data_IF_341356909102
#
_entry.id   IF_341356909102
#
_cell.length_a   1.000
_cell.length_b   1.000
_cell.length_c   1.000
_cell.angle_alpha   90.00
_cell.angle_beta   90.00
_cell.angle_gamma   90.00
#
_symmetry.space_group_name_H-M   'P 1'
#
loop_
_entity.id
_entity.type
_entity.pdbx_description
1 polymer ?
#
# COMPACT_ATOMS: atom_id res chain seq x y z
N UNK A 1 36.81 75.71 -5.45
CA UNK A 1 36.46 74.00 -5.21
C UNK A 1 35.43 73.53 -5.26
N UNK A 2 34.98 72.74 -6.15
CA UNK A 2 34.17 72.22 -6.75
C UNK A 2 33.90 70.66 -6.70
N UNK A 3 33.36 70.60 -5.01
CA UNK A 3 32.98 68.73 -4.93
C UNK A 3 32.04 67.91 -5.87
N UNK A 4 32.51 66.90 -6.37
CA UNK A 4 32.48 65.85 -7.16
C UNK A 4 31.61 65.20 -5.95
N UNK A 5 30.86 64.19 -5.64
CA UNK A 5 30.04 63.50 -5.11
C UNK A 5 29.83 61.96 -5.56
N UNK A 6 30.62 61.41 -5.49
CA UNK A 6 30.58 60.14 -6.42
C UNK A 6 29.06 59.02 -5.16
N UNK A 7 28.42 59.15 -6.14
CA UNK A 7 27.52 57.75 -5.91
C UNK A 7 28.07 56.46 -5.77
N UNK A 8 28.16 55.78 -4.90
CA UNK A 8 28.82 54.33 -5.24
C UNK A 8 27.01 53.53 -5.13
N UNK A 9 26.79 52.94 -5.93
CA UNK A 9 25.55 51.91 -5.91
C UNK A 9 25.88 50.75 -5.66
N UNK A 10 25.87 50.31 -4.15
CA UNK A 10 26.08 48.88 -3.66
C UNK A 10 25.01 48.35 -4.44
N UNK A 11 25.16 47.48 -5.10
CA UNK A 11 24.20 46.43 -5.67
C UNK A 11 24.60 45.22 -4.84
N UNK A 12 23.83 45.11 -3.53
CA UNK A 12 23.66 43.84 -2.84
C UNK A 12 23.28 42.72 -4.04
N UNK A 13 23.76 41.87 -3.81
CA UNK A 13 23.45 40.14 -4.71
C UNK A 13 22.32 39.83 -3.90
N UNK A 14 21.09 39.97 -4.85
CA UNK A 14 19.64 38.86 -4.46
C UNK A 14 19.93 37.52 -4.18
N UNK A 15 20.29 37.17 -3.32
CA UNK A 15 20.69 35.57 -3.07
C UNK A 15 19.60 34.96 -3.51
N UNK A 16 18.77 34.27 -4.18
CA UNK A 16 18.22 32.98 -4.43
C UNK A 16 18.42 32.11 -3.45
N UNK A 17 17.06 32.63 -2.34
CA UNK A 17 17.07 31.47 -1.65
C UNK A 17 16.90 29.81 -2.35
N UNK A 18 17.63 28.71 -1.98
CA UNK A 18 17.46 27.84 -2.16
C UNK A 18 16.17 27.05 -2.28
N UNK A 19 15.95 26.86 -3.42
CA UNK A 19 14.39 25.79 -3.13
C UNK A 19 14.31 24.52 -2.42
N UNK A 20 13.58 24.55 -1.13
CA UNK A 20 14.10 23.85 -0.50
C UNK A 20 13.17 22.35 -1.41
N UNK A 21 14.18 21.26 -1.69
CA UNK A 21 13.68 20.47 -2.68
C UNK A 21 12.09 19.38 -1.99
N UNK A 22 12.08 19.57 -0.80
CA UNK A 22 11.01 18.72 -0.03
C UNK A 22 10.21 19.82 0.83
N UNK A 23 8.94 19.34 1.04
CA UNK A 23 8.07 19.88 2.11
C UNK A 23 8.23 18.94 3.44
N UNK A 24 7.94 19.55 4.33
CA UNK A 24 8.09 18.69 5.71
C UNK A 24 6.72 19.07 6.41
N UNK A 25 6.37 18.24 7.23
CA UNK A 25 5.07 17.86 7.87
C UNK A 25 6.20 17.79 9.26
N UNK A 26 4.81 18.15 10.03
CA UNK A 26 5.12 17.57 11.34
C UNK A 26 4.88 18.82 12.57
N UNK A 27 5.08 17.98 14.10
CA UNK A 27 4.43 18.77 15.20
C UNK A 27 5.78 19.87 16.08
N UNK A 28 6.69 19.54 15.21
CA UNK A 28 7.90 20.17 15.29
C UNK A 28 8.12 21.84 15.05
N UNK A 29 8.43 22.70 15.80
CA UNK A 29 8.41 24.29 15.01
C UNK A 29 9.85 24.11 14.43
N UNK A 30 9.36 24.45 13.04
CA UNK A 30 10.11 24.52 11.83
C UNK A 30 9.35 23.29 10.84
N UNK A 31 8.43 22.64 10.90
CA UNK A 31 7.74 22.10 9.99
C UNK A 31 7.32 23.15 8.79
N UNK A 32 6.98 22.93 7.39
CA UNK A 32 6.15 23.83 6.62
C UNK A 32 4.77 24.07 6.79
N UNK A 33 4.38 21.91 7.65
CA UNK A 33 2.95 22.55 7.64
C UNK A 33 2.73 21.40 8.63
N UNK A 34 1.87 21.24 9.22
CA UNK A 34 1.24 20.70 10.51
C UNK A 34 0.32 19.28 10.12
N UNK A 35 -0.25 19.18 9.10
CA UNK A 35 -1.00 18.13 8.37
C UNK A 35 -0.78 17.22 6.92
N UNK A 36 -1.14 16.16 6.85
CA UNK A 36 -0.08 15.30 5.80
C UNK A 36 -0.88 16.20 4.35
N UNK A 37 -2.37 16.50 4.69
CA UNK A 37 -2.96 16.92 3.66
C UNK A 37 -3.08 18.09 3.08
N UNK A 38 -2.77 19.48 3.86
CA UNK A 38 -1.78 20.52 3.98
C UNK A 38 -0.95 20.54 3.20
N UNK A 39 0.15 19.73 3.41
CA UNK A 39 1.48 19.40 2.31
C UNK A 39 1.55 19.51 0.79
N UNK A 40 0.13 18.08 1.07
CA UNK A 40 -0.88 17.86 -0.37
C UNK A 40 -1.23 18.73 -1.45
N UNK A 41 -2.12 19.34 -0.34
CA UNK A 41 -3.01 20.74 -1.37
C UNK A 41 -1.54 21.55 -1.63
N UNK A 42 -0.96 21.97 -0.61
CA UNK A 42 0.02 23.06 -1.73
C UNK A 42 1.06 22.43 -3.03
N UNK A 43 0.77 21.01 -3.14
CA UNK A 43 1.38 20.52 -4.66
C UNK A 43 0.66 20.78 -5.67
N UNK A 44 1.12 21.49 -6.95
CA UNK A 44 -0.11 22.20 -7.75
C UNK A 44 -0.97 20.48 -8.56
N UNK A 45 -2.11 21.15 -8.88
CA UNK A 45 -2.61 20.03 -9.61
C UNK A 45 -2.63 18.96 -10.86
N UNK A 46 -1.14 19.78 -11.74
CA UNK A 46 -0.69 19.65 -12.68
C UNK A 46 0.63 19.18 -12.58
N UNK A 47 1.21 18.70 -10.94
CA UNK A 47 2.69 18.80 -10.57
C UNK A 47 2.96 17.64 -11.88
N UNK A 48 3.92 17.87 -12.48
CA UNK A 48 4.67 16.85 -13.44
C UNK A 48 6.34 16.38 -13.37
N UNK A 49 6.75 16.93 -12.05
CA UNK A 49 7.63 16.69 -11.42
C UNK A 49 7.79 15.92 -9.63
N UNK A 50 8.52 14.72 -8.96
CA UNK A 50 8.84 14.47 -8.27
C UNK A 50 8.98 15.33 -7.39
N UNK A 51 7.82 15.08 -6.27
CA UNK A 51 7.89 16.26 -5.17
C UNK A 51 7.31 14.98 -3.97
N UNK A 52 8.32 15.52 -3.20
CA UNK A 52 8.83 15.01 -1.74
C UNK A 52 8.11 15.74 -0.68
N UNK A 53 7.43 15.08 -0.11
CA UNK A 53 6.79 15.35 1.77
C UNK A 53 7.18 14.23 2.71
N UNK A 54 7.71 15.04 3.15
CA UNK A 54 8.70 14.83 4.44
C UNK A 54 8.06 14.59 5.63
N UNK A 55 7.70 13.61 6.24
CA UNK A 55 6.71 13.77 7.70
C UNK A 55 8.08 13.21 8.42
N UNK A 56 7.67 14.24 9.27
CA UNK A 56 8.50 13.97 10.89
C UNK A 56 7.98 12.63 11.67
N UNK A 57 8.70 12.24 12.77
CA UNK A 57 8.36 11.35 13.72
C UNK A 57 7.11 11.91 14.98
N UNK A 58 5.98 11.43 14.39
CA UNK A 58 4.43 11.91 14.62
C UNK A 58 3.26 11.14 14.59
N UNK A 59 2.12 11.55 15.35
CA UNK A 59 0.70 10.88 14.87
C UNK A 59 -0.28 12.22 13.71
N UNK A 60 -0.49 11.35 12.78
CA UNK A 60 -1.07 12.52 11.80
C UNK A 60 -2.31 12.00 11.61
N UNK A 61 -3.50 12.54 12.30
CA UNK A 61 -5.24 11.11 12.05
C UNK A 61 -5.97 12.28 11.07
N UNK A 62 -6.20 11.26 10.34
CA UNK A 62 -7.59 11.94 9.57
C UNK A 62 -7.36 10.88 8.61
N UNK A 63 -8.49 11.41 7.42
CA UNK A 63 -8.87 10.65 6.17
C UNK A 63 -7.76 11.83 5.38
N UNK A 64 -7.02 11.07 5.02
CA UNK A 64 -5.80 11.56 4.13
C UNK A 64 -6.07 11.68 2.78
N UNK A 65 -6.36 12.30 1.69
CA UNK A 65 -6.49 11.96 0.25
C UNK A 65 -5.41 12.64 -0.64
N UNK A 66 -4.87 11.50 -1.40
CA UNK A 66 -3.81 12.08 -2.37
C UNK A 66 -4.27 11.74 -3.78
N UNK A 67 -4.32 13.20 -4.04
CA UNK A 67 -5.08 13.59 -5.67
C UNK A 67 -4.11 14.35 -6.73
N UNK A 68 -2.47 14.02 -6.44
CA UNK A 68 -1.45 14.79 -6.85
C UNK A 68 -0.38 13.55 -7.48
N UNK A 69 0.14 13.56 -9.00
CA UNK A 69 1.05 12.71 -9.52
C UNK A 69 2.53 12.79 -8.59
N UNK A 70 3.56 11.86 -9.16
CA UNK A 70 4.76 11.83 -8.67
C UNK A 70 4.82 12.50 -7.49
N UNK A 71 3.88 12.53 -6.35
CA UNK A 71 4.02 12.71 -4.65
C UNK A 71 4.90 11.27 -4.11
N UNK A 72 6.14 11.82 -3.85
CA UNK A 72 6.35 10.83 -2.64
C UNK A 72 6.03 11.34 -0.98
N UNK A 73 5.07 10.27 -0.23
CA UNK A 73 5.12 10.54 1.52
C UNK A 73 6.12 9.58 1.87
N UNK A 74 7.04 10.52 2.54
CA UNK A 74 8.33 9.71 3.37
C UNK A 74 8.54 10.31 4.89
N UNK A 75 8.29 9.06 5.45
CA UNK A 75 8.26 8.93 6.98
C UNK A 75 9.71 8.65 7.70
N UNK A 76 9.61 8.44 9.00
CA UNK A 76 10.94 8.07 8.96
C UNK A 76 10.78 6.76 9.98
N UNK A 77 9.93 5.77 9.16
CA UNK A 77 9.67 4.42 10.09
C UNK A 77 8.58 4.59 10.50
N UNK A 78 8.25 3.63 11.48
CA UNK A 78 7.19 2.98 12.34
C UNK A 78 6.59 4.49 13.06
N UNK A 79 7.86 5.44 13.52
CA UNK A 79 7.18 6.38 14.66
C UNK A 79 6.58 7.54 13.48
N UNK A 80 6.46 7.60 12.42
CA UNK A 80 5.71 8.47 11.29
C UNK A 80 4.36 7.27 11.06
N UNK A 81 3.10 8.02 11.92
CA UNK A 81 1.98 7.40 12.08
C UNK A 81 0.99 8.40 11.18
N UNK A 82 0.42 7.90 10.04
CA UNK A 82 -0.78 8.54 9.48
C UNK A 82 -1.91 7.26 9.84
N UNK A 83 -2.82 7.69 10.73
CA UNK A 83 -4.09 7.25 10.82
C UNK A 83 -5.07 7.50 11.16
N UNK A 84 -6.65 6.73 11.29
CA UNK A 84 -7.73 6.80 11.33
C UNK A 84 -8.57 5.54 11.32
N UNK A 85 -9.62 5.70 11.94
CA UNK A 85 -10.77 5.21 12.45
C UNK A 85 -11.97 4.89 12.74
N UNK A 86 -12.62 5.14 11.23
CA UNK A 86 -13.50 4.94 10.58
C UNK A 86 -13.67 3.53 9.64
N UNK A 87 -15.03 3.05 10.08
CA UNK A 87 -15.23 2.08 9.04
C UNK A 87 -16.49 2.17 7.81
N UNK A 88 -16.69 1.48 7.42
CA UNK A 88 -17.76 1.91 6.04
C UNK A 88 -19.31 1.85 6.94
N UNK A 89 -20.37 2.10 6.04
CA UNK A 89 -21.86 2.05 6.68
C UNK A 89 -21.91 2.80 8.11
N UNK A 90 -21.39 3.98 8.49
CA UNK A 90 -21.21 4.71 9.63
C UNK A 90 -22.28 5.66 8.66
N UNK A 91 -22.74 6.56 9.63
CA UNK A 91 -23.57 7.48 9.11
C UNK A 91 -22.30 9.11 9.27
N UNK A 92 -21.69 9.38 7.68
CA UNK A 92 -21.06 10.68 8.16
C UNK A 92 -21.74 12.07 8.28
N UNK A 93 -21.01 12.62 8.39
CA UNK A 93 -21.39 14.18 8.65
C UNK A 93 -22.66 15.13 7.64
N UNK A 94 -22.84 14.64 6.59
CA UNK A 94 -23.98 15.06 5.87
C UNK A 94 -24.92 13.99 5.93
N UNK A 95 -25.04 12.65 6.75
CA UNK A 95 -25.89 11.81 6.61
C UNK A 95 -26.18 10.76 5.62
N UNK A 96 -24.99 10.41 5.08
CA UNK A 96 -24.96 9.64 4.15
C UNK A 96 -24.07 8.81 4.30
N UNK A 97 -24.63 7.29 4.15
CA UNK A 97 -23.28 6.15 4.69
C UNK A 97 -22.10 6.55 4.43
N UNK A 98 -20.79 6.70 5.18
CA UNK A 98 -19.21 6.20 4.73
C UNK A 98 -19.43 5.53 3.91
N UNK A 99 -18.61 5.02 2.70
CA UNK A 99 -17.99 4.63 1.69
C UNK A 99 -16.41 4.23 1.90
N UNK A 100 -16.34 3.14 1.48
CA UNK A 100 -14.26 2.68 1.22
C UNK A 100 -13.59 4.23 0.72
N UNK A 101 -14.33 5.24 0.03
CA UNK A 101 -13.86 6.70 0.09
C UNK A 101 -13.40 7.49 1.19
N UNK A 102 -14.37 7.25 2.36
CA UNK A 102 -13.71 7.91 3.25
C UNK A 102 -13.95 6.93 4.63
N UNK A 103 -13.37 6.16 4.49
CA UNK A 103 -13.17 5.16 5.14
C UNK A 103 -11.45 5.21 5.61
N UNK A 104 -10.72 4.56 4.36
CA UNK A 104 -9.31 4.97 4.49
C UNK A 104 -8.53 5.86 5.37
N UNK A 105 -7.45 5.34 5.54
CA UNK A 105 -6.35 6.32 6.49
C UNK A 105 -6.18 7.28 5.10
N UNK A 106 -5.73 6.69 4.54
CA UNK A 106 -4.89 7.10 3.13
C UNK A 106 -5.96 7.01 1.84
N UNK A 107 -6.00 7.62 1.12
CA UNK A 107 -6.75 7.67 -0.29
C UNK A 107 -5.89 7.70 -1.08
N UNK A 108 -5.47 7.20 -2.37
CA UNK A 108 -4.42 7.34 -3.98
C UNK A 108 -6.20 7.27 -4.26
N UNK A 109 -5.97 8.82 -5.17
CA UNK A 109 -7.30 8.66 -6.23
C UNK A 109 -6.50 8.47 -7.45
N UNK A 110 -7.74 8.59 -8.63
CA UNK A 110 -7.25 7.69 -9.90
C UNK A 110 -5.69 9.49 -10.32
N UNK A 111 -6.07 10.00 -9.82
CA UNK A 111 -4.55 11.27 -10.20
C UNK A 111 -3.34 10.69 -9.54
N UNK A 112 -3.38 10.20 -8.34
CA UNK A 112 -2.36 9.73 -7.86
C UNK A 112 -1.39 9.02 -8.47
N UNK A 113 -1.04 8.75 -10.15
CA UNK A 113 0.20 8.23 -10.63
C UNK A 113 1.65 8.76 -9.73
N UNK A 114 2.10 7.46 -9.81
CA UNK A 114 3.60 7.48 -9.59
C UNK A 114 4.12 8.10 -8.36
N UNK A 115 3.37 7.64 -7.56
CA UNK A 115 3.14 8.17 -5.87
C UNK A 115 4.01 7.10 -5.34
N UNK A 116 4.53 7.50 -4.21
CA UNK A 116 5.79 6.50 -3.55
C UNK A 116 5.21 6.76 -1.65
N UNK A 117 5.22 5.65 -1.50
CA UNK A 117 5.08 5.82 0.08
C UNK A 117 5.61 5.03 0.76
N UNK A 118 7.08 5.51 1.51
CA UNK A 118 8.30 5.03 1.68
C UNK A 118 8.19 5.00 3.56
N UNK A 119 8.87 4.37 4.37
CA UNK A 119 9.09 4.36 5.68
C UNK A 119 7.61 5.42 6.66
N UNK A 120 6.40 4.72 6.42
CA UNK A 120 5.38 5.22 7.22
C UNK A 120 4.53 3.89 7.78
N UNK A 121 4.08 4.26 9.23
CA UNK A 121 3.08 3.53 9.58
C UNK A 121 1.60 3.63 8.41
N UNK A 122 0.88 2.90 8.35
CA UNK A 122 -0.47 3.47 7.58
C UNK A 122 -1.76 2.70 8.45
N UNK A 123 -2.79 2.96 9.54
CA UNK A 123 -3.56 2.30 9.98
C UNK A 123 -4.91 2.72 10.19
N UNK A 124 -5.56 2.21 10.42
CA UNK A 124 -7.20 1.64 10.69
C UNK A 124 -7.40 1.15 11.78
N UNK A 125 -7.91 2.31 13.15
CA UNK A 125 -7.82 1.99 14.21
C UNK A 125 -9.53 1.42 14.69
N UNK A 126 -10.38 1.32 13.88
CA UNK A 126 -11.77 0.79 13.77
C UNK A 126 -11.82 -0.23 14.41
N UNK A 127 -11.27 -1.56 14.33
CA UNK A 127 -11.52 -2.68 15.10
C UNK A 127 -11.60 -4.07 13.94
N UNK A 128 -12.33 -4.64 14.47
CA UNK A 128 -13.30 -5.74 14.14
C UNK A 128 -14.94 -5.15 13.66
N UNK A 129 -15.20 -5.69 13.04
CA UNK A 129 -17.16 -5.77 13.07
C UNK A 129 -17.57 -4.69 11.79
N UNK A 130 -16.68 -4.17 11.22
CA UNK A 130 -16.90 -3.22 9.83
C UNK A 130 -15.44 -3.38 8.69
N UNK A 131 -15.94 -3.27 7.61
CA UNK A 131 -14.43 -2.86 6.75
C UNK A 131 -13.86 -1.42 7.02
N UNK A 132 -12.66 -1.33 7.22
CA UNK A 132 -11.87 -0.33 7.44
C UNK A 132 -10.72 -0.16 6.83
N UNK A 133 -10.38 0.55 5.75
CA UNK A 133 -9.24 0.33 5.10
C UNK A 133 -8.06 1.59 5.47
N UNK A 134 -6.90 0.73 5.80
CA UNK A 134 -5.64 1.87 6.33
C UNK A 134 -5.39 2.10 4.65
N UNK A 135 -5.53 1.56 3.85
CA UNK A 135 -5.20 2.30 2.68
C UNK A 135 -6.37 2.21 1.28
N UNK A 136 -6.20 2.58 0.52
CA UNK A 136 -7.00 2.60 -1.04
C UNK A 136 -6.99 3.09 -1.83
N UNK A 137 -6.30 2.18 -2.98
CA UNK A 137 -5.24 3.16 -4.49
C UNK A 137 -6.19 2.64 -5.48
N UNK A 138 -7.04 3.60 -6.42
CA UNK A 138 -6.94 3.96 -7.40
C UNK A 138 -5.83 4.12 -8.55
N UNK A 139 -4.76 4.23 -8.37
CA UNK A 139 -3.68 4.87 -8.86
C UNK A 139 -3.04 4.02 -10.07
N UNK A 140 -2.12 4.23 -11.21
CA UNK A 140 -1.32 3.16 -11.52
C UNK A 140 0.48 3.75 -11.08
N UNK A 141 1.34 2.59 -11.18
CA UNK A 141 2.83 2.98 -10.82
C UNK A 141 3.44 3.07 -9.23
N UNK A 142 1.97 2.92 -8.05
CA UNK A 142 2.57 3.03 -6.91
C UNK A 142 3.42 2.23 -6.51
N UNK A 143 4.58 2.55 -5.66
CA UNK A 143 4.91 2.24 -4.50
C UNK A 143 5.15 2.04 -3.00
N UNK A 144 4.47 1.54 -2.54
CA UNK A 144 4.70 1.21 -0.75
C UNK A 144 6.38 0.66 -0.22
N UNK A 145 7.15 1.09 0.31
CA UNK A 145 8.16 0.78 0.87
C UNK A 145 8.82 0.56 2.34
N UNK A 146 9.24 -0.30 2.78
CA UNK A 146 9.53 -0.05 4.17
C UNK A 146 8.28 0.20 5.37
N UNK A 147 6.70 -0.07 4.69
CA UNK A 147 5.79 0.71 5.70
C UNK A 147 5.56 -0.77 6.39
N UNK A 148 4.47 0.03 7.44
CA UNK A 148 3.57 -0.33 8.19
C UNK A 148 2.39 -0.88 8.17
N UNK A 149 1.50 -1.11 7.18
CA UNK A 149 0.25 -1.27 6.76
C UNK A 149 -1.18 -1.80 7.54
N UNK A 150 -1.78 -1.78 8.66
CA UNK A 150 -2.64 -2.10 9.42
C UNK A 150 -3.75 -1.60 9.70
N UNK A 151 -4.47 -2.97 10.11
CA UNK A 151 -5.82 -2.79 9.96
C UNK A 151 -6.36 -4.62 10.73
N UNK A 152 -7.84 -4.40 10.22
CA UNK A 152 -8.44 -5.73 10.48
C UNK A 152 -9.13 -6.10 9.04
N UNK A 153 -10.65 -5.93 8.91
CA UNK A 153 -11.06 -6.06 7.72
C UNK A 153 -10.79 -5.32 6.56
N UNK A 154 -10.44 -5.71 5.00
CA UNK A 154 -10.31 -4.71 4.19
C UNK A 154 -9.06 -3.51 4.43
N UNK A 155 -8.37 -4.10 4.61
CA UNK A 155 -7.11 -3.31 5.42
C UNK A 155 -6.27 -2.63 4.29
N UNK A 156 -6.31 -3.11 2.80
CA UNK A 156 -5.78 -2.37 1.74
C UNK A 156 -6.29 -3.12 0.77
N UNK A 157 -7.37 -1.47 -0.16
CA UNK A 157 -8.11 -1.51 -1.44
C UNK A 157 -6.95 -1.82 -2.15
N UNK A 158 -7.06 -2.16 -3.95
CA UNK A 158 -6.25 -1.99 -4.30
C UNK A 158 -7.12 -2.34 -5.67
N UNK A 159 -7.72 -1.34 -6.17
CA UNK A 159 -8.54 -1.17 -7.34
C UNK A 159 -8.41 -1.20 -8.67
N UNK A 160 -7.26 -0.78 -9.00
CA UNK A 160 -6.76 -1.15 -10.09
C UNK A 160 -5.22 -0.34 -10.48
N UNK A 161 -4.65 -0.25 -11.87
CA UNK A 161 -3.24 0.04 -11.73
C UNK A 161 -2.43 -1.00 -11.55
N UNK A 162 -1.13 -0.95 -11.35
CA UNK A 162 0.14 -1.48 -10.62
C UNK A 162 1.18 -0.81 -9.94
N UNK A 163 0.58 -1.96 -8.71
CA UNK A 163 1.67 -1.51 -7.46
C UNK A 163 2.56 -2.18 -7.11
N UNK A 164 3.68 -1.91 -6.59
CA UNK A 164 4.55 -2.48 -5.83
C UNK A 164 5.11 -2.06 -4.13
N UNK A 165 4.97 -3.82 -3.66
CA UNK A 165 5.01 -3.87 -2.15
C UNK A 165 6.03 -4.13 -1.56
N UNK A 166 7.13 -3.31 -1.52
CA UNK A 166 8.75 -3.96 -0.77
C UNK A 166 8.67 -3.65 0.52
N UNK A 167 9.32 -4.89 0.98
CA UNK A 167 10.05 -4.78 2.23
C UNK A 167 8.66 -4.42 3.14
N UNK A 168 6.87 -4.39 2.94
CA UNK A 168 6.25 -3.74 4.07
C UNK A 168 5.83 -5.04 4.99
N UNK A 169 5.65 -4.70 6.35
CA UNK A 169 4.67 -5.09 7.00
C UNK A 169 3.08 -5.02 6.73
N UNK A 170 2.29 -5.90 6.68
CA UNK A 170 0.59 -6.21 6.43
C UNK A 170 0.10 -6.70 7.40
N UNK A 171 -0.69 -6.71 8.21
CA UNK A 171 -1.71 -6.71 9.15
C UNK A 171 -3.06 -6.90 8.88
N UNK A 172 -3.78 -8.17 9.18
CA UNK A 172 -5.50 -7.64 9.00
C UNK A 172 -5.66 -9.33 9.20
N UNK A 173 -7.17 -9.45 9.35
CA UNK A 173 -7.72 -10.57 9.22
C UNK A 173 -8.59 -11.13 8.21
N UNK A 174 -10.11 -10.38 7.85
CA UNK A 174 -10.50 -10.89 6.92
C UNK A 174 -10.67 -10.27 5.33
N UNK A 175 -10.30 -10.52 4.49
CA UNK A 175 -10.18 -10.37 2.61
C UNK A 175 -9.32 -8.86 2.95
N UNK A 176 -7.84 -8.88 3.49
CA UNK A 176 -7.30 -7.93 3.93
C UNK A 176 -6.52 -7.14 2.67
N UNK A 177 -6.39 -8.10 1.86
CA UNK A 177 -5.48 -7.34 0.85
C UNK A 177 -6.84 -7.77 -0.62
N UNK A 178 -7.29 -6.92 -0.88
CA UNK A 178 -8.43 -7.03 -1.92
C UNK A 178 -8.23 -6.03 -3.31
N UNK A 179 -8.85 -6.14 -4.27
CA UNK A 179 -9.40 -5.45 -5.40
C UNK A 179 -8.92 -6.17 -6.71
N UNK A 180 -9.08 -5.69 -8.03
CA UNK A 180 -8.32 -5.53 -9.53
C UNK A 180 -7.38 -5.47 -9.69
N UNK A 181 -6.64 -4.64 -8.86
CA UNK A 181 -5.04 -4.06 -9.74
C UNK A 181 -4.42 -5.38 -9.70
N UNK A 182 -2.85 -4.85 -10.85
CA UNK A 182 -1.61 -5.62 -10.60
C UNK A 182 -0.90 -5.43 -9.33
N UNK A 183 -1.14 -6.22 -8.74
CA UNK A 183 -0.42 -5.85 -7.28
C UNK A 183 1.14 -6.76 -7.26
N UNK A 184 2.36 -6.56 -7.28
CA UNK A 184 3.31 -7.16 -6.77
C UNK A 184 4.06 -7.24 -5.40
N UNK A 185 3.95 -8.10 -4.13
CA UNK A 185 4.93 -7.96 -2.99
C UNK A 185 6.31 -8.71 -3.02
N UNK A 186 6.72 -7.79 -2.47
CA UNK A 186 8.46 -8.54 -2.65
C UNK A 186 8.65 -8.70 -0.80
N UNK A 187 9.43 -9.82 -0.50
CA UNK A 187 10.31 -9.64 0.85
C UNK A 187 9.16 -9.10 2.04
N UNK A 188 7.99 -9.03 1.87
CA UNK A 188 7.05 -8.50 2.91
C UNK A 188 6.96 -9.59 3.82
N UNK A 189 5.79 -9.14 5.02
CA UNK A 189 5.60 -9.60 6.01
C UNK A 189 4.23 -9.64 6.13
N UNK A 190 3.47 -10.57 5.79
CA UNK A 190 1.75 -11.05 5.97
C UNK A 190 1.16 -11.20 7.31
N UNK A 191 1.28 -10.46 7.76
CA UNK A 191 0.74 -10.87 9.40
C UNK A 191 -0.95 -11.47 9.70
N UNK A 192 -1.64 -12.11 9.87
CA UNK A 192 -2.36 -12.87 9.95
C UNK A 192 -3.25 -12.23 11.41
N UNK A 193 -3.80 -11.82 11.94
CA UNK A 193 -4.32 -11.12 13.02
C UNK A 193 -5.63 -12.23 13.98
N UNK A 194 -5.98 -13.07 13.08
CA UNK A 194 -7.28 -13.60 13.60
C UNK A 194 -7.76 -14.17 12.24
N UNK A 195 -9.11 -15.75 12.27
CA UNK A 195 -9.35 -15.95 11.20
C UNK A 195 -10.29 -14.81 10.06
N UNK A 196 -9.73 -15.49 9.25
CA UNK A 196 -10.18 -14.78 7.73
C UNK A 196 -9.53 -15.50 6.43
N UNK A 197 -9.80 -14.41 5.66
CA UNK A 197 -8.53 -14.01 4.42
C UNK A 197 -7.57 -13.78 3.95
N UNK A 198 -6.17 -13.85 3.38
CA UNK A 198 -5.04 -12.93 3.31
C UNK A 198 -5.61 -12.13 1.98
N UNK A 199 -6.06 -12.77 1.00
CA UNK A 199 -6.14 -12.18 -0.17
C UNK A 199 -8.35 -12.74 -0.47
N UNK A 200 -8.07 -11.36 -1.27
CA UNK A 200 -9.59 -11.52 -1.68
C UNK A 200 -9.65 -10.27 -3.08
N UNK A 201 -9.09 -11.42 -4.29
CA UNK A 201 -9.26 -10.69 -5.51
C UNK A 201 -9.79 -10.57 -6.11
N UNK A 202 -10.51 -9.37 -7.09
CA UNK A 202 -11.05 -8.86 -7.96
C UNK A 202 -10.79 -9.04 -9.37
N UNK A 203 -9.62 -9.79 -9.84
CA UNK A 203 -8.86 -9.46 -10.99
C UNK A 203 -9.60 -9.50 -12.34
N UNK A 204 -9.51 -8.74 -13.15
CA UNK A 204 -9.67 -9.04 -14.59
C UNK A 204 -9.69 -9.47 -15.44
N UNK A 205 -10.37 -10.25 -16.56
CA UNK A 205 -10.01 -11.36 -17.51
C UNK A 205 -8.35 -10.88 -17.61
N UNK A 206 -7.29 -11.38 -18.33
CA UNK A 206 -6.08 -11.30 -19.01
C UNK A 206 -5.47 -10.65 -18.17
N UNK A 207 -5.34 -9.97 -17.24
CA UNK A 207 -4.66 -9.12 -16.35
C UNK A 207 -4.15 -10.10 -15.30
N UNK A 208 -2.40 -9.74 -14.98
CA UNK A 208 -1.98 -9.98 -13.55
C UNK A 208 -2.66 -9.43 -12.50
N UNK A 209 -2.78 -10.06 -11.66
CA UNK A 209 -3.53 -10.03 -10.32
C UNK A 209 -2.53 -9.56 -8.85
N UNK A 210 -2.53 -10.30 -8.05
CA UNK A 210 -2.30 -10.66 -6.71
C UNK A 210 -0.64 -11.29 -6.55
N UNK A 211 0.27 -11.01 -6.43
CA UNK A 211 1.68 -11.64 -7.02
C UNK A 211 2.21 -11.68 -5.84
N UNK A 212 2.67 -12.65 -4.29
CA UNK A 212 3.41 -12.33 -3.30
C UNK A 212 5.00 -13.57 -3.71
N UNK A 213 5.73 -12.26 -3.48
CA UNK A 213 7.29 -13.21 -3.79
C UNK A 213 7.95 -12.84 -2.24
N UNK A 214 8.62 -14.16 -2.20
CA UNK A 214 9.73 -14.29 -1.01
C UNK A 214 9.22 -13.50 0.46
N UNK A 215 7.84 -13.48 0.36
CA UNK A 215 7.29 -13.04 1.57
C UNK A 215 7.05 -14.16 2.94
N UNK A 216 6.57 -13.47 3.92
CA UNK A 216 6.74 -14.81 5.33
C UNK A 216 4.82 -14.28 5.58
N UNK A 217 4.52 -15.19 5.62
CA UNK A 217 2.81 -15.39 6.29
C UNK A 217 3.30 -15.92 7.69
N UNK A 218 2.75 -14.61 8.64
CA UNK A 218 2.99 -14.60 10.41
C UNK A 218 1.81 -15.19 11.04
N UNK A 219 1.41 -15.37 12.36
CA UNK A 219 0.29 -15.40 13.25
C UNK A 219 0.86 -15.31 14.56
N UNK A 220 -0.15 -14.54 15.38
CA UNK A 220 0.19 -14.85 16.67
C UNK A 220 0.52 -15.77 17.55
N UNK A 221 0.94 -16.37 18.60
CA UNK A 221 0.53 -17.56 19.10
C UNK A 221 -1.17 -17.85 19.47
N UNK A 222 -1.31 -18.67 18.98
CA UNK A 222 -2.70 -19.27 19.50
C UNK A 222 -3.66 -18.72 18.51
N UNK A 223 -3.50 -18.02 17.36
CA UNK A 223 -4.41 -17.29 16.47
C UNK A 223 -5.17 -18.56 15.98
N UNK A 224 -6.50 -18.06 15.54
CA UNK A 224 -7.15 -19.18 14.63
C UNK A 224 -6.74 -19.22 13.15
N UNK A 225 -6.85 -20.57 12.06
CA UNK A 225 -5.65 -20.36 11.05
C UNK A 225 -6.66 -19.83 10.20
N UNK A 226 -6.11 -19.25 9.42
CA UNK A 226 -6.60 -18.60 7.79
C UNK A 226 -6.04 -18.99 6.42
N UNK A 227 -7.17 -18.96 5.46
CA UNK A 227 -6.99 -18.84 4.33
C UNK A 227 -6.24 -18.16 3.98
N UNK A 228 -5.19 -18.52 2.70
CA UNK A 228 -4.47 -17.44 1.70
C UNK A 228 -5.23 -16.44 1.04
N UNK A 229 -6.69 -17.20 0.24
CA UNK A 229 -7.51 -16.19 -0.04
C UNK A 229 -9.09 -16.82 -0.44
N UNK A 230 -9.61 -16.10 -1.06
CA UNK A 230 -11.10 -16.23 -1.24
C UNK A 230 -11.22 -15.66 -2.77
N UNK A 231 -12.23 -16.29 -3.90
CA UNK A 231 -12.19 -15.27 -5.43
C UNK A 231 -13.50 -14.59 -4.85
N UNK A 232 -13.14 -13.08 -5.23
CA UNK A 232 -14.25 -12.23 -5.26
C UNK A 232 -15.26 -12.04 -6.15
N UNK A 233 -14.67 -11.72 -7.22
CA UNK A 233 -14.88 -10.85 -8.50
C UNK A 233 -14.31 -11.83 -10.05
N UNK A 234 -15.22 -11.61 -11.01
CA UNK A 234 -14.38 -11.52 -11.99
C UNK A 234 -13.22 -12.90 -12.87
N UNK A 235 -11.92 -12.84 -12.89
CA UNK A 235 -11.14 -14.01 -13.16
C UNK A 235 -10.15 -13.99 -11.82
N UNK A 236 -10.23 -13.65 -10.75
CA UNK A 236 -9.60 -13.73 -9.39
C UNK A 236 -8.41 -14.25 -9.31
N UNK A 237 -7.31 -13.91 -9.47
CA UNK A 237 -6.16 -14.18 -9.07
C UNK A 237 -5.23 -13.33 -8.34
N UNK A 238 -4.56 -14.56 -7.48
CA UNK A 238 -3.61 -14.53 -6.57
C UNK A 238 -2.30 -15.50 -6.40
N UNK A 239 -0.96 -15.34 -6.02
CA UNK A 239 0.23 -16.43 -6.40
C UNK A 239 0.71 -16.12 -5.59
N UNK A 240 1.14 -16.90 -4.79
CA UNK A 240 2.29 -17.24 -4.01
C UNK A 240 3.55 -17.74 -4.09
N UNK A 241 4.53 -17.44 -4.09
CA UNK A 241 5.97 -17.46 -5.25
C UNK A 241 7.26 -17.71 -3.65
N UNK A 242 7.59 -18.76 -3.50
CA UNK A 242 8.95 -19.09 -2.23
C UNK A 242 8.28 -18.59 -1.59
N UNK A 243 6.86 -18.14 -0.95
CA UNK A 243 6.52 -17.56 0.13
C UNK A 243 7.02 -18.63 1.52
N UNK A 244 7.22 -17.85 3.00
CA UNK A 244 7.25 -19.00 3.90
C UNK A 244 5.91 -18.95 4.82
N UNK A 245 5.52 -19.81 4.86
CA UNK A 245 3.87 -20.01 5.11
C UNK A 245 4.02 -20.54 6.74
N UNK A 246 3.48 -19.52 7.48
CA UNK A 246 3.43 -20.17 8.93
C UNK A 246 2.24 -21.04 9.20
N UNK A 247 2.15 -21.97 10.22
CA UNK A 247 1.21 -23.22 10.61
C UNK A 247 0.18 -23.05 10.55
N UNK A 248 -0.64 -21.97 10.94
CA UNK A 248 -1.99 -21.14 11.07
C UNK A 248 -2.46 -21.03 9.81
N UNK A 249 -1.81 -21.37 8.66
CA UNK A 249 -1.96 -21.40 6.66
C UNK A 249 -3.45 -22.73 7.17
N UNK A 250 -4.27 -22.77 6.72
CA UNK A 250 -5.54 -24.03 6.33
C UNK A 250 -4.89 -24.71 5.66
N UNK A 251 -5.12 -26.49 5.55
CA UNK A 251 -4.64 -27.16 4.83
C UNK A 251 -5.26 -27.26 3.44
N UNK A 252 -6.20 -26.67 3.39
CA UNK A 252 -6.91 -26.49 2.72
C UNK A 252 -6.65 -25.42 1.16
N UNK A 253 -5.45 -24.35 2.05
CA UNK A 253 -4.78 -22.97 1.17
C UNK A 253 -6.05 -21.98 1.14
N UNK A 254 -7.07 -22.15 0.12
CA UNK A 254 -7.64 -21.27 -0.26
C UNK A 254 -9.32 -21.92 0.00
N UNK A 255 -10.50 -20.78 0.13
CA UNK A 255 -12.05 -21.46 0.02
C UNK A 255 -12.50 -20.61 -1.13
N UNK A 256 -13.91 -22.08 -1.38
CA UNK A 256 -14.73 -20.96 -2.29
C UNK A 256 -15.10 -19.85 -1.88
N UNK A 257 -15.85 -19.03 -2.88
CA UNK A 257 -17.06 -17.75 -2.43
C UNK A 257 -17.55 -17.52 -3.18
N UNK A 258 -17.67 -16.88 -4.45
CA UNK A 258 -18.29 -16.09 -5.62
C UNK A 258 -18.06 -16.13 -7.01
N UNK A 259 -16.93 -16.59 -7.26
CA UNK A 259 -16.19 -17.36 -8.67
C UNK A 259 -15.44 -18.90 -8.51
N UNK A 260 -16.06 -19.42 -9.49
CA UNK A 260 -15.96 -20.58 -9.05
C UNK A 260 -14.87 -21.07 -10.00
N UNK A 261 -14.16 -22.47 -10.20
CA UNK A 261 -13.32 -22.75 -11.22
C UNK A 261 -14.37 -22.93 -12.94
N UNK A 262 -13.28 -22.79 -14.04
CA UNK A 262 -12.03 -22.12 -13.73
C UNK A 262 -11.61 -20.72 -14.30
N UNK A 263 -12.29 -20.20 -13.68
CA UNK A 263 -12.30 -18.83 -13.79
C UNK A 263 -11.06 -17.76 -12.57
N UNK A 264 -11.00 -18.93 -11.29
CA UNK A 264 -10.02 -18.56 -10.55
C UNK A 264 -8.96 -19.05 -11.18
N UNK A 265 -7.67 -18.54 -10.80
CA UNK A 265 -6.34 -18.47 -11.01
C UNK A 265 -5.76 -18.57 -9.92
N UNK A 266 -5.67 -19.38 -8.85
CA UNK A 266 -5.13 -19.50 -7.59
C UNK A 266 -3.61 -20.29 -7.67
N UNK A 267 -2.46 -20.06 -7.00
CA UNK A 267 -1.28 -21.06 -7.49
C UNK A 267 -0.48 -20.99 -6.02
N UNK A 268 0.38 -21.75 -5.85
CA UNK A 268 1.32 -21.63 -4.94
C UNK A 268 2.90 -22.33 -6.21
N UNK A 269 4.10 -21.67 -5.87
CA UNK A 269 4.89 -21.66 -6.01
C UNK A 269 6.02 -21.86 -4.95
N UNK A 270 6.98 -23.21 -4.98
CA UNK A 270 8.04 -23.21 -4.29
C UNK A 270 7.90 -22.82 -2.73
N UNK A 271 6.47 -22.44 -1.83
CA UNK A 271 6.22 -22.14 -0.70
C UNK A 271 6.63 -23.42 -0.13
N UNK A 272 7.29 -22.63 1.49
CA UNK A 272 7.61 -23.83 2.12
C UNK A 272 7.37 -23.50 3.92
N UNK A 273 7.98 -24.12 4.80
CA UNK A 273 7.41 -23.81 6.25
C UNK A 273 6.10 -24.59 6.22
N UNK A 274 6.01 -24.44 7.84
CA UNK A 274 4.96 -26.10 8.28
C UNK A 274 3.33 -25.23 7.90
N UNK A 275 2.92 -24.01 7.08
CA UNK A 275 2.00 -24.06 6.50
C UNK A 275 1.61 -24.31 5.17
N UNK A 276 2.92 -24.91 4.47
CA UNK A 276 3.18 -25.45 2.55
C UNK A 276 3.38 -27.00 3.29
N UNK A 277 3.15 -27.33 4.34
CA UNK A 277 3.44 -29.15 4.37
C UNK A 277 2.30 -29.54 4.74
N UNK A 278 1.11 -29.10 4.04
CA UNK A 278 -0.21 -29.78 4.31
C UNK A 278 -0.91 -30.37 3.53
N UNK A 279 -1.28 -31.32 3.35
CA UNK A 279 -1.76 -32.56 2.31
C UNK A 279 -3.08 -32.35 1.52
N UNK A 280 -3.86 -31.00 1.81
CA UNK A 280 -5.20 -30.69 1.55
C UNK A 280 -5.26 -29.64 0.92
N UNK A 281 -4.94 -29.50 -0.25
CA UNK A 281 -5.04 -27.83 -1.10
C UNK A 281 -6.10 -28.31 -1.71
N UNK A 282 -6.99 -27.10 -1.89
CA UNK A 282 -7.85 -27.19 -3.04
C UNK A 282 -7.49 -27.62 -4.37
N UNK A 283 -8.08 -28.77 -5.11
CA UNK A 283 -8.00 -29.20 -6.33
C UNK A 283 -7.81 -28.19 -7.07
N UNK A 284 -8.85 -26.84 -7.33
CA UNK A 284 -9.20 -25.74 -8.30
C UNK A 284 -7.79 -25.28 -8.23
N UNK A 285 -6.87 -24.99 -7.46
CA UNK A 285 -5.69 -23.88 -7.20
C UNK A 285 -4.44 -25.19 -8.06
N UNK A 286 -3.18 -24.22 -8.57
CA UNK A 286 -2.35 -24.70 -8.59
C UNK A 286 -1.16 -24.47 -7.50
N UNK A 287 -0.64 -25.86 -6.92
CA UNK A 287 0.51 -26.08 -6.10
C UNK A 287 1.46 -26.77 -6.72
N UNK A 288 2.70 -26.33 -6.83
CA UNK A 288 3.65 -26.80 -7.68
C UNK A 288 5.13 -26.53 -6.81
N UNK A 289 6.03 -27.41 -6.56
CA UNK A 289 7.46 -27.75 -6.23
C UNK A 289 8.51 -26.94 -7.57
N UNK A 290 8.11 -26.79 -8.65
CA UNK A 290 8.88 -26.19 -10.24
C UNK A 290 8.65 -24.65 -9.95
N UNK A 291 9.49 -23.86 -10.59
CA UNK A 291 9.28 -22.73 -10.18
C UNK A 291 8.48 -22.00 -10.17
N UNK A 292 7.83 -20.83 -10.37
CA UNK A 292 6.71 -19.99 -11.08
C UNK A 292 6.94 -19.19 -12.61
N UNK A 293 6.27 -19.94 -13.10
CA UNK A 293 6.24 -18.88 -15.60
C UNK A 293 7.44 -17.66 -14.59
N UNK A 294 7.82 -17.49 -15.75
CA UNK A 294 8.15 -16.20 -15.55
C UNK A 294 7.45 -15.24 -16.21
N UNK A 295 6.16 -15.12 -16.32
CA UNK A 295 4.95 -14.37 -16.28
C UNK A 295 4.87 -13.65 -14.61
N UNK A 296 5.08 -14.03 -14.18
CA UNK A 296 5.30 -13.56 -12.47
C UNK A 296 6.68 -13.17 -12.25
N UNK A 297 7.67 -13.27 -12.93
CA UNK A 297 8.51 -12.46 -12.22
C UNK A 297 7.98 -10.45 -12.52
N UNK A 298 8.71 -10.23 -11.12
CA UNK A 298 8.76 -8.47 -10.87
C UNK A 298 8.21 -7.79 -12.73
N UNK A 299 9.43 -8.31 -13.28
CA UNK A 299 9.65 -7.24 -14.49
C UNK A 299 8.72 -7.33 -15.62
N UNK A 300 7.81 -8.92 -15.60
CA UNK A 300 6.91 -9.70 -16.31
C UNK A 300 5.75 -8.63 -16.04
N UNK A 301 5.15 -9.08 -14.19
CA UNK A 301 4.41 -8.42 -13.33
C UNK A 301 4.31 -6.87 -13.40
N UNK A 302 5.46 -6.00 -13.45
CA UNK A 302 5.04 -4.66 -13.96
C UNK A 302 5.44 -3.72 -15.11
N UNK A 303 5.53 -5.12 -15.73
CA UNK A 303 5.73 -4.32 -17.87
C UNK A 303 6.62 -3.55 -17.78
N UNK A 304 6.31 -2.41 -18.32
CA UNK A 304 7.26 -1.66 -19.02
C UNK A 304 7.55 -0.65 -18.07
N UNK A 305 7.08 -0.48 -16.57
CA UNK A 305 7.23 0.22 -15.68
C UNK A 305 8.43 -0.77 -14.37
N UNK A 306 9.70 0.72 -14.49
CA UNK A 306 10.82 0.51 -13.86
C UNK A 306 10.15 1.23 -12.23
N UNK A 307 9.91 0.51 -11.42
CA UNK A 307 9.61 2.23 -10.07
C UNK A 307 11.09 2.10 -9.64
N UNK A 308 11.21 3.43 -9.16
CA UNK A 308 12.23 4.16 -8.68
C UNK A 308 12.87 3.77 -7.79
N UNK A 309 14.33 4.16 -7.58
CA UNK A 309 15.23 3.10 -6.70
C UNK A 309 14.88 3.46 -5.35
N UNK A 310 15.81 3.20 -4.45
CA UNK A 310 16.14 3.29 -3.14
C UNK A 310 16.43 4.39 -3.14
N UNK A 311 16.04 5.76 -2.76
CA UNK A 311 16.70 7.04 -2.44
C UNK A 311 17.81 6.57 -1.39
N UNK A 312 18.98 6.26 -1.23
CA UNK A 312 20.23 6.58 -0.41
C UNK A 312 19.37 7.66 0.65
N UNK A 313 19.87 7.48 2.01
CA UNK A 313 19.75 8.15 3.22
C UNK A 313 20.91 9.49 2.82
#
# INVERSE_FOLDING_TARGET
>A
MVFLALAVLLFAPFARAEEKPFLTVGPAAGADYRTVQEAIDAVPADNAVPKVIQLQPGLYFGHTVLDKPFVTLRGSGPVSLLTYNLGQAIPGADGQEITWRGAAALHLTPAAHDAVIEALTLENTFGKGMQAQACSVEADRVVFRRCRILGWQDTIRLETGRQLFDRCYISGHVDFIYGGATAFFEACEIHCRDQGYITAPATPAGRTGLVFADCRITFPYGSPPTYLGRPWRESPQAVFIRCELGAGVKAEGWKDWRVEAPLVRFAEYQSRGPGAEKPARVAWATFASEPAPAAFERSAVLGDWTPPAVAQP
#
